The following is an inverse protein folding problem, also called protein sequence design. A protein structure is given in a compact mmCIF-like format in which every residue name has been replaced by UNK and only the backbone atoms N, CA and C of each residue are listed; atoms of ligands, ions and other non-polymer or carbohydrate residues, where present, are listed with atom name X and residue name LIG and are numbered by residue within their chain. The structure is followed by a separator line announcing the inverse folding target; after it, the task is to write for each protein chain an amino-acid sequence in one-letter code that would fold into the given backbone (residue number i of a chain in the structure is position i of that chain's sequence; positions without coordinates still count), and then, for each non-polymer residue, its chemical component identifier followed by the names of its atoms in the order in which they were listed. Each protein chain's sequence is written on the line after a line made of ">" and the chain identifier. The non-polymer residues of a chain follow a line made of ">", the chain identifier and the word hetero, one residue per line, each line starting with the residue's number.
data_IF_068476118118
#
_entry.id   IF_068476118118
#
_cell.length_a   1.000
_cell.length_b   1.000
_cell.length_c   1.000
_cell.angle_alpha   90.00
_cell.angle_beta   90.00
_cell.angle_gamma   90.00
#
_symmetry.space_group_name_H-M   'P 1'
#
loop_
_entity.id
_entity.type
_entity.pdbx_description
1 polymer ?
#
# COMPACT_ATOMS: atom_id res chain seq x y z
N UNK A 1 17.10 1.79 -6.08
CA UNK A 1 17.95 2.39 -4.79
C UNK A 1 17.32 3.94 -4.52
N UNK A 2 16.83 4.15 -3.10
CA UNK A 2 16.38 5.24 -2.80
C UNK A 2 16.45 5.77 -1.01
N UNK A 3 16.66 7.06 -0.68
CA UNK A 3 16.57 7.73 0.16
C UNK A 3 15.31 7.69 0.39
N UNK A 4 14.76 7.77 1.47
CA UNK A 4 13.47 7.93 2.18
C UNK A 4 13.51 9.00 3.66
N UNK A 5 13.32 9.59 3.04
CA UNK A 5 13.10 10.59 4.39
C UNK A 5 11.24 10.99 4.76
N UNK A 6 11.21 10.48 6.46
CA UNK A 6 10.35 10.55 7.08
C UNK A 6 9.86 11.47 8.23
N UNK A 7 8.41 11.73 8.34
CA UNK A 7 8.11 12.49 9.29
C UNK A 7 8.40 14.10 9.29
N UNK A 8 8.28 14.27 7.97
CA UNK A 8 7.92 15.79 7.67
C UNK A 8 6.43 15.84 7.69
N UNK A 9 6.55 17.27 9.01
CA UNK A 9 5.16 17.66 9.00
C UNK A 9 5.13 18.62 8.82
N UNK A 10 4.20 19.07 7.93
CA UNK A 10 3.30 20.35 7.19
C UNK A 10 2.46 20.71 8.61
N UNK A 11 2.09 22.04 8.46
CA UNK A 11 0.40 22.50 8.52
C UNK A 11 -0.56 21.72 7.24
N UNK A 12 -1.80 21.66 7.91
CA UNK A 12 -2.79 21.54 6.78
C UNK A 12 -3.24 21.58 5.87
N UNK A 13 -3.17 22.99 5.34
CA UNK A 13 -3.24 23.80 4.40
C UNK A 13 -2.04 23.86 3.87
N UNK A 14 -0.90 23.63 3.92
CA UNK A 14 0.02 23.94 2.95
C UNK A 14 0.34 22.75 2.00
N UNK A 15 0.57 22.94 0.35
CA UNK A 15 0.99 22.19 -0.49
C UNK A 15 1.64 21.06 -0.15
N UNK A 16 1.37 19.52 -1.02
CA UNK A 16 2.26 18.82 -1.08
C UNK A 16 3.83 19.27 -1.31
N UNK A 17 4.26 19.90 -2.32
CA UNK A 17 5.39 20.27 -2.94
C UNK A 17 6.20 20.97 -2.06
N UNK A 18 5.77 21.32 -0.51
CA UNK A 18 6.59 22.01 0.43
C UNK A 18 7.11 20.51 1.03
N UNK A 19 6.26 19.85 1.23
CA UNK A 19 7.12 18.33 2.00
C UNK A 19 8.17 17.88 0.70
N UNK A 20 8.23 17.64 -0.37
CA UNK A 20 9.93 17.87 -1.54
C UNK A 20 10.20 18.34 -1.08
N UNK A 21 10.67 19.55 -1.25
CA UNK A 21 11.31 20.78 -0.66
C UNK A 21 12.27 20.66 0.13
N UNK A 22 11.24 20.14 1.56
CA UNK A 22 11.70 20.33 2.65
C UNK A 22 12.71 18.76 2.80
N UNK A 23 12.07 17.75 2.07
CA UNK A 23 13.18 16.84 1.78
C UNK A 23 14.22 17.00 1.35
N UNK A 24 14.33 17.56 -0.11
CA UNK A 24 15.60 18.19 -0.64
C UNK A 24 16.49 18.84 0.80
N UNK A 25 15.74 19.63 0.97
CA UNK A 25 16.45 20.66 2.00
C UNK A 25 17.49 20.07 3.31
N UNK A 26 16.90 18.82 3.75
CA UNK A 26 17.13 18.36 4.62
C UNK A 26 18.07 17.23 4.32
N UNK A 27 18.59 16.85 3.13
CA UNK A 27 19.19 15.91 2.44
C UNK A 27 20.58 16.66 1.59
N UNK A 28 20.40 18.17 1.87
CA UNK A 28 21.07 18.49 0.77
C UNK A 28 21.31 18.45 -0.73
N UNK A 29 20.27 17.50 -1.00
CA UNK A 29 19.68 17.21 -2.44
C UNK A 29 18.78 18.16 -3.50
N UNK A 30 19.44 19.11 -3.69
CA UNK A 30 18.84 20.31 -4.32
C UNK A 30 19.30 20.47 -5.89
N UNK A 31 19.68 19.41 -6.48
CA UNK A 31 19.71 19.47 -8.30
C UNK A 31 18.53 19.06 -8.47
N UNK A 32 18.11 19.39 -9.86
CA UNK A 32 16.86 19.36 -10.44
C UNK A 32 17.02 17.81 -11.18
N UNK A 33 18.04 16.85 -10.95
CA UNK A 33 18.29 15.69 -11.02
C UNK A 33 17.91 14.91 -9.81
N UNK A 34 17.68 15.27 -9.20
CA UNK A 34 17.01 14.60 -7.87
C UNK A 34 15.55 14.32 -7.87
N UNK A 35 15.32 13.30 -8.26
CA UNK A 35 13.64 12.77 -8.35
C UNK A 35 12.61 12.50 -6.74
N UNK A 36 11.91 13.52 -6.85
CA UNK A 36 11.33 13.50 -5.33
C UNK A 36 9.92 13.25 -5.26
N UNK A 37 9.64 11.80 -4.89
CA UNK A 37 7.85 11.60 -4.70
C UNK A 37 7.65 11.70 -3.13
N UNK A 38 6.38 11.79 -2.85
CA UNK A 38 5.86 11.17 -1.73
C UNK A 38 5.07 9.83 -1.97
N UNK A 39 5.86 9.31 -0.45
CA UNK A 39 5.41 7.62 -0.56
C UNK A 39 4.56 7.05 0.59
N UNK A 40 3.98 8.45 1.79
CA UNK A 40 2.97 7.84 2.39
C UNK A 40 2.67 9.55 3.11
N UNK A 41 1.21 9.91 2.91
CA UNK A 41 0.97 10.97 4.12
C UNK A 41 0.09 10.30 5.45
N UNK A 42 0.08 11.08 6.50
CA UNK A 42 -0.71 10.65 7.29
C UNK A 42 -1.37 11.88 8.37
N UNK A 43 -1.95 11.79 8.65
CA UNK A 43 -2.74 12.90 9.47
C UNK A 43 -2.39 12.84 11.09
N UNK A 44 -1.99 14.03 11.55
CA UNK A 44 -1.98 14.09 12.67
C UNK A 44 -2.68 14.97 13.92
N UNK A 45 -3.60 14.44 13.99
CA UNK A 45 -4.65 15.80 14.99
C UNK A 45 -4.40 15.99 16.42
N UNK A 46 -3.17 15.22 17.27
CA UNK A 46 -3.15 15.61 18.42
C UNK A 46 -2.41 16.52 19.11
N UNK A 47 -3.12 17.26 19.92
CA UNK A 47 -2.32 18.20 21.12
C UNK A 47 -3.11 19.68 19.71
N UNK A 48 -4.19 19.31 19.25
CA UNK A 48 -5.35 20.23 18.99
C UNK A 48 -4.50 21.04 17.65
N UNK A 49 -3.58 20.89 17.45
CA UNK A 49 -3.29 21.11 15.98
C UNK A 49 -3.39 20.33 14.62
N UNK A 50 -4.37 20.07 13.72
CA UNK A 50 -3.86 19.63 12.61
C UNK A 50 -3.32 19.54 11.81
N UNK A 51 -1.98 17.99 11.57
CA UNK A 51 -0.71 18.46 10.44
C UNK A 51 -0.91 17.20 9.65
N UNK A 52 -0.26 17.48 8.87
CA UNK A 52 -0.12 16.22 7.70
C UNK A 52 1.63 15.76 7.76
N UNK A 53 1.62 14.72 8.39
CA UNK A 53 3.12 14.16 8.12
C UNK A 53 3.59 13.34 6.91
N UNK A 54 4.20 13.34 6.24
CA UNK A 54 4.85 12.89 4.77
C UNK A 54 6.25 11.45 4.80
N UNK A 55 6.24 11.11 4.40
CA UNK A 55 7.54 10.42 3.91
C UNK A 55 7.90 10.30 2.36
N UNK A 56 8.67 11.19 2.14
CA UNK A 56 9.09 11.38 0.88
C UNK A 56 10.66 10.19 0.26
N UNK A 57 10.50 9.71 -0.80
CA UNK A 57 11.47 9.26 -1.47
C UNK A 57 12.46 9.88 -2.64
N UNK A 58 13.97 10.18 -2.23
CA UNK A 58 14.45 10.74 -3.00
C UNK A 58 15.11 9.59 -3.87
N UNK A 59 15.30 9.86 -5.05
CA UNK A 59 16.06 9.39 -5.99
C UNK A 59 17.33 10.26 -6.56
N UNK A 60 18.56 10.11 -6.52
CA UNK A 60 19.73 10.95 -6.51
C UNK A 60 20.71 10.43 -7.69
N UNK A 61 21.43 10.63 -8.31
CA UNK A 61 22.53 10.19 -9.16
C UNK A 61 23.75 10.17 -8.20
N UNK A 62 23.90 9.84 -7.05
CA UNK A 62 24.78 9.65 -5.89
C UNK A 62 24.84 8.97 -5.23
N UNK A 63 26.00 8.07 -4.48
CA UNK A 63 25.78 7.44 -3.11
C UNK A 63 24.62 7.62 -2.21
N UNK A 64 23.54 6.85 -2.55
CA UNK A 64 22.81 7.27 -1.58
C UNK A 64 22.77 6.42 -0.13
N UNK A 65 23.20 5.57 -0.48
CA UNK A 65 23.50 4.85 0.91
C UNK A 65 25.20 5.33 2.25
N UNK A 66 25.91 5.64 1.06
CA UNK A 66 27.16 6.83 1.80
C UNK A 66 26.37 8.16 2.50
N UNK A 67 25.05 8.76 1.47
CA UNK A 67 24.67 9.85 1.95
C UNK A 67 24.09 9.54 3.37
N UNK A 68 23.21 8.58 3.52
CA UNK A 68 22.98 8.15 4.86
C UNK A 68 23.13 8.16 5.52
N UNK A 69 24.29 7.34 5.76
CA UNK A 69 25.48 7.49 6.95
C UNK A 69 26.03 8.25 7.00
N UNK A 70 25.86 9.08 6.26
CA UNK A 70 26.92 10.56 6.51
C UNK A 70 26.26 11.57 7.46
N UNK A 71 24.86 11.77 6.83
CA UNK A 71 23.85 12.44 7.62
C UNK A 71 23.59 11.96 9.07
N UNK A 72 23.26 10.78 9.22
CA UNK A 72 23.26 10.14 10.59
C UNK A 72 22.16 10.36 11.08
N UNK A 73 21.07 11.06 10.06
CA UNK A 73 19.79 11.79 10.39
C UNK A 73 18.54 10.24 11.00
N UNK A 74 17.85 10.11 11.97
CA UNK A 74 16.72 8.83 12.12
C UNK A 74 15.71 9.18 11.34
N UNK A 75 15.47 10.13 10.74
CA UNK A 75 14.16 10.25 9.55
C UNK A 75 15.12 10.14 8.00
N UNK A 76 15.81 10.18 7.92
CA UNK A 76 16.71 9.66 6.59
C UNK A 76 17.29 8.37 6.82
N UNK A 77 17.12 7.82 5.96
CA UNK A 77 17.40 5.79 5.73
C UNK A 77 17.28 5.77 3.94
N UNK A 78 18.12 5.03 4.12
CA UNK A 78 18.91 4.23 2.62
C UNK A 78 17.47 3.05 2.50
N UNK A 79 16.72 3.02 1.63
CA UNK A 79 16.26 1.98 1.32
C UNK A 79 16.30 1.22 -0.40
N UNK A 80 16.59 0.08 -0.08
CA UNK A 80 16.98 -0.71 -1.40
C UNK A 80 15.46 -0.82 -2.12
N UNK A 81 15.16 -0.43 -3.60
CA UNK A 81 14.01 -0.63 -4.15
C UNK A 81 13.78 -2.26 -4.51
N UNK A 82 13.89 -3.02 -3.83
CA UNK A 82 13.95 -4.17 -3.98
C UNK A 82 12.94 -5.03 -3.76
N UNK A 83 12.00 -5.20 -5.29
CA UNK A 83 10.69 -5.93 -5.32
C UNK A 83 10.96 -7.30 -4.34
N UNK A 84 10.33 -8.40 -3.80
CA UNK A 84 10.63 -9.11 -2.84
C UNK A 84 10.34 -10.66 -4.26
N UNK A 85 11.58 -10.78 -4.93
CA UNK A 85 11.48 -12.04 -5.87
C UNK A 85 10.35 -13.11 -5.06
N UNK A 86 9.39 -13.37 -5.91
CA UNK A 86 8.83 -14.62 -5.36
C UNK A 86 9.12 -16.03 -5.90
N UNK A 87 9.57 -17.04 -5.02
CA UNK A 87 10.65 -18.05 -5.31
C UNK A 87 9.63 -18.96 -6.23
N UNK A 88 9.98 -19.66 -7.12
CA UNK A 88 9.35 -20.39 -8.17
C UNK A 88 9.70 -21.50 -7.46
N UNK A 89 8.89 -22.51 -7.36
CA UNK A 89 9.00 -23.95 -7.33
C UNK A 89 9.42 -24.47 -8.81
N UNK A 90 10.70 -25.73 -9.07
CA UNK A 90 10.74 -26.11 -10.40
C UNK A 90 9.71 -27.15 -10.82
N UNK A 91 8.81 -27.61 -9.90
CA UNK A 91 8.02 -28.83 -10.26
C UNK A 91 6.96 -28.60 -10.49
N UNK A 92 6.22 -28.56 -12.10
CA UNK A 92 5.19 -28.48 -12.02
C UNK A 92 4.12 -29.05 -11.71
N UNK A 93 2.86 -28.07 -11.05
CA UNK A 93 1.91 -28.35 -11.10
C UNK A 93 1.26 -29.68 -11.65
N UNK A 94 0.43 -30.69 -11.52
CA UNK A 94 -0.49 -31.37 -11.89
C UNK A 94 -1.92 -31.32 -12.45
N UNK A 95 -2.06 -30.29 -11.29
CA UNK A 95 -3.85 -29.55 -11.34
C UNK A 95 -3.35 -28.33 -11.24
N UNK A 96 -5.01 -27.40 -11.42
CA UNK A 96 -4.60 -26.26 -11.31
C UNK A 96 -4.91 -25.81 -9.61
N UNK A 97 -4.37 -24.83 -8.98
CA UNK A 97 -4.36 -24.51 -7.87
C UNK A 97 -5.90 -23.91 -7.28
N UNK A 98 -6.08 -24.15 -6.26
CA UNK A 98 -7.28 -24.07 -5.70
C UNK A 98 -7.30 -22.72 -4.93
N UNK A 99 -7.88 -21.80 -4.76
CA UNK A 99 -8.07 -21.18 -3.90
C UNK A 99 -9.29 -20.84 -3.31
N UNK A 100 -9.22 -21.24 -2.11
CA UNK A 100 -10.92 -21.09 -1.30
C UNK A 100 -11.16 -19.43 -0.61
N UNK A 101 -12.04 -18.78 -0.54
CA UNK A 101 -12.07 -18.10 0.06
C UNK A 101 -11.68 -17.00 -0.46
N UNK A 102 -12.88 -15.75 -1.09
CA UNK A 102 -12.22 -14.35 -1.93
C UNK A 102 -11.81 -12.85 -1.23
N UNK A 103 -11.57 -13.55 -0.09
CA UNK A 103 -11.66 -11.99 1.16
C UNK A 103 -9.77 -11.69 0.53
N UNK A 104 -9.52 -10.78 1.47
CA UNK A 104 -8.21 -10.28 0.71
C UNK A 104 -6.69 -10.63 0.09
N UNK A 105 -6.57 -12.15 1.31
CA UNK A 105 -5.96 -13.10 0.68
C UNK A 105 -5.94 -14.05 -0.20
N UNK A 106 -7.37 -14.34 -0.60
CA UNK A 106 -7.19 -15.13 -1.47
C UNK A 106 -7.30 -14.43 -2.75
N UNK A 107 -7.98 -13.26 -2.78
CA UNK A 107 -8.16 -12.30 -3.96
C UNK A 107 -6.40 -12.33 -4.41
N UNK A 108 -6.00 -11.78 -4.02
CA UNK A 108 -4.34 -11.41 -3.74
C UNK A 108 -3.53 -12.94 -4.03
N UNK A 109 -3.79 -13.67 -3.41
CA UNK A 109 -2.93 -15.38 -4.05
C UNK A 109 -3.33 -15.89 -5.28
N UNK A 110 -5.10 -15.54 -5.66
CA UNK A 110 -5.59 -15.90 -6.92
C UNK A 110 -4.99 -14.65 -8.41
N UNK A 111 -4.66 -13.77 -8.07
CA UNK A 111 -4.51 -13.04 -8.60
C UNK A 111 -2.97 -13.14 -8.97
N UNK A 112 -2.30 -13.20 -7.95
CA UNK A 112 -0.80 -13.49 -7.90
C UNK A 112 -0.28 -14.84 -9.07
N UNK A 113 -0.67 -15.89 -8.57
CA UNK A 113 -0.84 -17.28 -9.61
C UNK A 113 -1.50 -17.22 -10.92
N UNK A 114 -2.41 -16.40 -11.05
CA UNK A 114 -3.12 -15.64 -12.62
C UNK A 114 -1.75 -14.62 -13.20
N UNK A 115 -1.24 -13.86 -12.29
CA UNK A 115 -0.01 -13.36 -13.41
C UNK A 115 1.39 -14.02 -13.55
N UNK A 116 1.62 -15.46 -12.17
CA UNK A 116 2.67 -16.24 -13.15
C UNK A 116 1.71 -17.32 -13.91
N UNK A 117 1.01 -17.38 -14.18
CA UNK A 117 0.61 -18.21 -15.52
C UNK A 117 -0.25 -19.26 -14.96
N UNK A 118 -0.57 -19.45 -13.61
CA UNK A 118 -1.17 -20.52 -13.28
C UNK A 118 -2.78 -20.11 -13.53
N UNK A 119 -3.09 -21.02 -14.27
CA UNK A 119 -4.91 -20.55 -13.99
C UNK A 119 -5.64 -20.99 -12.84
N UNK A 120 -5.38 -20.54 -11.59
CA UNK A 120 -6.53 -20.85 -10.18
C UNK A 120 -7.92 -21.34 -10.50
N UNK A 121 -8.09 -22.11 -9.57
CA UNK A 121 -9.93 -22.40 -9.55
C UNK A 121 -9.79 -21.21 -8.37
N UNK A 122 -11.08 -19.99 -8.09
CA UNK A 122 -11.01 -19.92 -7.00
C UNK A 122 -13.11 -20.09 -6.73
N UNK A 123 -12.77 -20.18 -5.35
CA UNK A 123 -14.01 -21.16 -4.75
C UNK A 123 -14.37 -19.78 -3.28
N UNK A 124 -15.37 -19.06 -3.85
CA UNK A 124 -15.94 -18.25 -2.81
C UNK A 124 -17.56 -19.04 -2.37
N UNK A 125 -17.75 -18.51 -1.01
CA UNK A 125 -19.28 -18.70 -0.77
C UNK A 125 -20.12 -17.72 -0.67
N UNK A 126 -20.09 -16.41 -0.28
CA UNK A 126 -20.88 -15.51 -1.05
C UNK A 126 -21.34 -15.40 -2.32
N UNK A 127 -22.26 -14.63 -2.47
CA UNK A 127 -22.95 -14.29 -3.25
C UNK A 127 -22.55 -13.34 -3.89
N UNK A 128 -22.55 -13.05 -4.97
CA UNK A 128 -22.04 -11.89 -6.50
C UNK A 128 -22.81 -10.85 -5.71
N UNK A 129 -22.05 -9.42 -6.37
CA UNK A 129 -22.60 -8.01 -5.85
C UNK A 129 -23.90 -7.85 -5.95
N UNK A 130 -24.52 -8.34 -7.13
CA UNK A 130 -26.26 -7.90 -7.22
C UNK A 130 -26.89 -8.87 -6.20
N UNK A 131 -26.37 -9.80 -5.74
CA UNK A 131 -26.73 -10.87 -4.52
C UNK A 131 -26.62 -9.97 -3.49
N UNK A 132 -25.09 -9.52 -3.02
CA UNK A 132 -25.16 -8.54 -1.81
C UNK A 132 -25.37 -7.02 -1.78
N UNK A 133 -25.63 -6.66 -2.53
CA UNK A 133 -26.60 -5.49 -2.82
C UNK A 133 -28.09 -5.57 -2.45
N UNK A 134 -28.73 -6.64 -3.10
CA UNK A 134 -30.22 -6.91 -2.74
C UNK A 134 -30.29 -7.64 -0.80
N UNK A 135 -29.39 -8.01 -0.27
CA UNK A 135 -29.19 -8.42 0.83
C UNK A 135 -29.06 -7.35 1.98
N UNK A 136 -27.77 -6.46 1.54
CA UNK A 136 -27.56 -5.28 1.85
C UNK A 136 -29.47 -4.32 2.23
N UNK A 137 -29.56 -4.13 1.03
CA UNK A 137 -30.93 -3.47 0.74
C UNK A 137 -31.87 -3.91 1.75
N UNK A 138 -32.25 -4.90 1.45
CA UNK A 138 -33.13 -6.05 2.21
C UNK A 138 -33.25 -5.28 4.05
N UNK A 139 -31.83 -5.45 4.48
CA UNK A 139 -31.87 -5.27 5.39
C UNK A 139 -31.77 -4.04 6.20
N UNK A 140 -31.06 -3.00 5.25
CA UNK A 140 -31.60 -1.60 6.21
C UNK A 140 -32.88 -0.88 5.43
N UNK A 141 -33.72 -2.00 4.57
CA UNK A 141 -35.12 -1.62 4.28
C UNK A 141 -36.31 -2.20 5.43
N UNK A 142 -35.54 -2.54 6.63
CA UNK A 142 -35.96 -3.31 7.98
C UNK A 142 -36.34 -4.85 7.94
N UNK A 143 -35.60 -5.06 6.94
CA UNK A 143 -35.96 -6.80 6.68
C UNK A 143 -34.89 -7.62 7.29
N UNK A 144 -35.16 -9.18 6.92
CA UNK A 144 -34.32 -9.65 8.20
C UNK A 144 -32.70 -9.90 7.54
N UNK A 145 -31.65 -9.91 8.43
CA UNK A 145 -30.13 -9.78 8.06
C UNK A 145 -29.70 -11.11 7.68
N UNK A 146 -29.59 -11.72 6.40
CA UNK A 146 -28.81 -12.46 5.90
C UNK A 146 -27.30 -12.28 7.00
N UNK A 147 -27.16 -13.75 7.89
CA UNK A 147 -25.35 -14.35 8.51
C UNK A 147 -24.79 -14.55 7.27
N UNK A 148 -24.68 -14.65 6.14
CA UNK A 148 -23.81 -15.35 5.54
C UNK A 148 -23.67 -14.36 4.22
N UNK A 149 -24.20 -13.01 4.52
CA UNK A 149 -23.74 -12.13 3.16
C UNK A 149 -22.78 -10.83 4.08
N UNK A 150 -21.93 -10.92 3.68
CA UNK A 150 -20.94 -10.06 4.43
C UNK A 150 -21.07 -8.20 2.53
N UNK A 151 -21.08 -7.55 3.59
CA UNK A 151 -21.86 -6.03 3.12
C UNK A 151 -20.31 -5.67 2.18
N UNK A 152 -19.23 -5.91 2.42
CA UNK A 152 -18.38 -5.57 1.18
C UNK A 152 -17.62 -6.94 0.67
N UNK A 153 -17.61 -7.02 -0.97
CA UNK A 153 -16.66 -7.90 -1.25
C UNK A 153 -15.30 -7.93 -1.33
N UNK A 154 -14.62 -8.88 -1.14
CA UNK A 154 -13.26 -8.86 -1.31
C UNK A 154 -12.67 -8.47 0.36
N UNK A 155 -13.44 -7.77 1.22
CA UNK A 155 -12.38 -7.08 2.08
C UNK A 155 -13.07 -7.53 3.69
N UNK A 156 -11.86 -8.13 4.25
CA UNK A 156 -12.46 -8.92 5.32
C UNK A 156 -12.87 -8.42 6.02
N UNK A 157 -14.34 -8.49 6.81
CA UNK A 157 -15.11 -7.75 7.50
C UNK A 157 -14.62 -7.28 8.74
N UNK A 158 -15.68 -5.82 9.11
CA UNK A 158 -15.34 -5.37 9.92
C UNK A 158 -15.51 -6.36 11.69
#
# INVERSE_FOLDING_TARGET
>A
MSLLVTGIRLPFDEPETAALDRARRLTGLLSSETEAAVCRVSIDARRGQISRVYSVRLDAPCDEKALAETLQMPSVRYKENARPAVPHGEKRLAHRPVVVGLGPAGLFAAYTLARHGFRPIVLERGGDMDERDRAVDTFWSGGALDPDCNIQFGEGGA
#
